data_IF_468593468790
#
_entry.id   IF_468593468790
#
_cell.length_a   1.000
_cell.length_b   1.000
_cell.length_c   1.000
_cell.angle_alpha   90.00
_cell.angle_beta   90.00
_cell.angle_gamma   90.00
#
_symmetry.space_group_name_H-M   'P 1'
#
loop_
_entity.id
_entity.type
_entity.pdbx_description
1 polymer ?
#
# COMPACT_ATOMS: atom_id res chain seq x y z
N UNK A 1 -3.40 14.77 -29.96
CA UNK A 1 -2.45 13.60 -29.49
C UNK A 1 -3.59 13.26 -28.12
N UNK A 2 -3.85 11.85 -28.04
CA UNK A 2 -4.40 11.94 -26.96
C UNK A 2 -3.56 11.69 -25.63
N UNK A 3 -4.31 12.65 -24.68
CA UNK A 3 -4.40 12.71 -23.04
C UNK A 3 -4.15 11.67 -22.19
N UNK A 4 -2.86 11.65 -21.85
CA UNK A 4 -3.12 10.52 -20.88
C UNK A 4 -3.45 10.14 -19.66
N UNK A 5 -3.65 12.38 -18.99
CA UNK A 5 -3.77 12.39 -17.67
C UNK A 5 -4.91 11.40 -16.90
N UNK A 6 -5.95 11.24 -18.13
CA UNK A 6 -7.34 10.64 -17.51
C UNK A 6 -6.86 9.54 -17.11
N UNK A 7 -5.97 8.59 -18.21
CA UNK A 7 -5.49 7.23 -17.96
C UNK A 7 -4.65 7.07 -16.33
N UNK A 8 -3.83 7.90 -16.21
CA UNK A 8 -3.12 7.85 -15.20
C UNK A 8 -3.72 7.65 -13.79
N UNK A 9 -4.85 8.92 -13.97
CA UNK A 9 -5.80 9.10 -12.76
C UNK A 9 -6.80 7.49 -12.34
N UNK A 10 -6.82 6.97 -13.56
CA UNK A 10 -7.56 5.25 -13.32
C UNK A 10 -6.37 4.66 -12.80
N UNK A 11 -5.27 4.67 -13.23
CA UNK A 11 -4.26 3.84 -13.02
C UNK A 11 -3.72 4.08 -11.40
N UNK A 12 -3.47 5.19 -10.81
CA UNK A 12 -3.78 5.67 -9.67
C UNK A 12 -4.53 5.33 -8.48
N UNK A 13 -6.18 5.32 -8.98
CA UNK A 13 -6.91 4.56 -8.67
C UNK A 13 -7.20 2.95 -8.33
N UNK A 14 -6.15 2.51 -9.38
CA UNK A 14 -5.76 1.04 -8.89
C UNK A 14 -4.93 0.58 -8.14
N UNK A 15 -4.32 1.44 -8.05
CA UNK A 15 -2.73 1.10 -7.29
C UNK A 15 -3.94 1.49 -5.47
N UNK A 16 -4.26 2.82 -5.49
CA UNK A 16 -4.98 2.74 -3.78
C UNK A 16 -6.05 1.47 -3.95
N UNK A 17 -6.76 0.86 -4.78
CA UNK A 17 -7.74 -0.25 -4.47
C UNK A 17 -6.64 -1.51 -4.16
N UNK A 18 -5.63 -1.82 -4.95
CA UNK A 18 -4.83 -2.58 -4.15
C UNK A 18 -4.27 -2.55 -3.01
N UNK A 19 -3.78 -1.42 -2.98
CA UNK A 19 -3.19 -1.23 -1.23
C UNK A 19 -4.12 -0.99 -0.33
N UNK A 20 -5.84 -0.93 -0.50
CA UNK A 20 -6.73 -0.94 0.53
C UNK A 20 -6.47 -2.40 0.94
N UNK A 21 -6.72 -3.25 -0.01
CA UNK A 21 -7.10 -4.97 0.20
C UNK A 21 -5.40 -5.64 0.75
N UNK A 22 -4.19 -4.48 0.58
CA UNK A 22 -2.98 -5.37 1.49
C UNK A 22 -3.50 -5.09 2.51
N UNK A 23 -3.67 -3.52 2.93
CA UNK A 23 -3.97 -2.70 4.46
C UNK A 23 -5.05 -4.03 5.40
N UNK A 24 -5.62 -3.96 4.78
CA UNK A 24 -7.06 -5.41 4.85
C UNK A 24 -6.41 -6.55 5.28
N UNK A 25 -5.24 -7.15 4.77
CA UNK A 25 -5.26 -8.22 4.76
C UNK A 25 -4.21 -8.04 6.23
N UNK A 26 -3.20 -6.99 6.34
CA UNK A 26 -2.70 -6.74 7.50
C UNK A 26 -3.27 -6.48 8.74
N UNK A 27 -4.50 -5.96 8.57
CA UNK A 27 -5.14 -5.93 9.78
C UNK A 27 -5.80 -6.98 10.34
N UNK A 28 -6.31 -8.18 9.41
CA UNK A 28 -6.22 -9.69 9.67
C UNK A 28 -5.92 -10.11 10.25
N UNK A 29 -4.69 -9.30 9.96
CA UNK A 29 -3.06 -10.82 10.81
C UNK A 29 -2.62 -9.92 12.66
N UNK A 30 -3.39 -8.32 12.29
CA UNK A 30 -3.04 -7.84 13.52
C UNK A 30 -4.10 -8.69 14.82
N UNK A 31 -5.45 -8.24 13.86
CA UNK A 31 -6.69 -8.94 15.29
C UNK A 31 -6.11 -10.65 15.78
N UNK A 32 -5.26 -11.47 14.31
CA UNK A 32 -5.24 -12.85 14.85
C UNK A 32 -3.99 -12.82 16.09
N UNK A 33 -2.93 -11.95 16.15
CA UNK A 33 -2.06 -11.73 17.12
C UNK A 33 -2.58 -10.70 18.19
N UNK A 34 -3.45 -10.33 18.25
CA UNK A 34 -3.98 -9.81 19.55
C UNK A 34 -4.86 -10.72 20.16
N UNK A 35 -5.79 -11.56 19.39
CA UNK A 35 -6.54 -12.94 19.74
C UNK A 35 -5.61 -13.96 20.38
N UNK A 36 -4.24 -13.95 19.72
CA UNK A 36 -3.66 -15.25 20.73
C UNK A 36 -2.80 -14.66 21.81
N UNK A 37 -2.68 -13.10 21.99
CA UNK A 37 -2.22 -12.76 23.16
C UNK A 37 -2.83 -12.83 23.99
N UNK A 38 -4.48 -12.74 23.94
CA UNK A 38 -5.70 -12.51 24.68
C UNK A 38 -5.44 -14.01 25.24
N UNK A 39 -5.82 -14.88 24.43
CA UNK A 39 -5.46 -16.49 24.67
C UNK A 39 -4.45 -16.72 26.18
N UNK A 40 -3.39 -16.82 25.34
CA UNK A 40 -1.87 -16.60 26.05
C UNK A 40 -1.85 -15.65 27.63
N UNK A 41 -2.30 -14.96 27.35
CA UNK A 41 -2.54 -13.91 29.10
C UNK A 41 -3.47 -14.86 30.03
N UNK A 42 -4.32 -15.12 29.56
CA UNK A 42 -5.98 -16.18 30.16
C UNK A 42 -5.64 -17.44 30.47
N UNK A 43 -4.20 -18.17 29.51
CA UNK A 43 -3.43 -19.09 30.30
C UNK A 43 -2.76 -18.75 31.19
N UNK A 44 -2.09 -17.75 31.16
CA UNK A 44 -1.32 -17.88 32.41
C UNK A 44 -1.75 -17.05 33.69
N UNK A 45 -2.80 -16.53 33.45
CA UNK A 45 -3.67 -16.16 34.93
C UNK A 45 -4.34 -17.02 35.21
N UNK A 46 -4.72 -17.99 34.60
CA UNK A 46 -5.39 -19.42 35.36
C UNK A 46 -4.86 -20.24 35.58
N UNK A 47 -3.37 -20.13 35.16
CA UNK A 47 -2.22 -21.27 35.49
C UNK A 47 -1.68 -20.28 37.04
N UNK A 48 -1.70 -19.42 37.24
CA UNK A 48 -1.49 -18.51 38.37
C UNK A 48 -2.19 -18.64 39.67
N UNK A 49 -3.60 -18.79 39.19
CA UNK A 49 -4.66 -19.29 40.71
C UNK A 49 -4.27 -20.51 40.79
N UNK A 50 -3.87 -21.78 39.96
CA UNK A 50 -3.52 -23.07 40.12
C UNK A 50 -2.80 -23.39 40.68
N UNK A 51 -1.33 -22.67 40.87
CA UNK A 51 -0.32 -22.51 41.93
C UNK A 51 -0.21 -21.70 42.75
N UNK A 52 -1.58 -20.77 43.44
CA UNK A 52 -1.64 -20.60 44.89
C UNK A 52 -2.78 -21.52 45.28
N UNK A 53 -3.79 -21.77 44.41
CA UNK A 53 -4.89 -22.15 45.27
C UNK A 53 -5.35 -23.74 44.91
N UNK A 54 -4.74 -24.34 44.14
CA UNK A 54 -5.04 -25.24 43.12
C UNK A 54 -5.66 -26.47 43.62
N UNK A 55 -6.92 -27.24 43.43
CA UNK A 55 -7.19 -28.69 44.16
C UNK A 55 -6.88 -29.75 42.62
N UNK A 56 -6.87 -30.79 43.08
CA UNK A 56 -6.20 -32.08 42.41
C UNK A 56 -7.38 -31.48 41.01
N UNK A 57 -8.99 -31.28 40.91
CA UNK A 57 -9.96 -31.28 40.27
C UNK A 57 -9.96 -30.03 39.64
N UNK A 58 -9.85 -29.26 39.83
CA UNK A 58 -8.86 -27.96 39.31
C UNK A 58 -7.97 -27.93 38.33
N UNK A 59 -6.72 -28.86 38.91
CA UNK A 59 -5.78 -29.29 37.91
C UNK A 59 -6.04 -30.12 36.30
N UNK A 60 -6.69 -30.76 36.56
CA UNK A 60 -7.35 -32.04 35.61
C UNK A 60 -8.37 -31.19 35.02
N UNK A 61 -9.20 -30.11 35.30
CA UNK A 61 -9.94 -28.90 34.02
C UNK A 61 -8.66 -28.07 33.27
N UNK A 62 -8.26 -27.52 34.14
CA UNK A 62 -6.88 -26.94 34.02
C UNK A 62 -6.12 -27.57 32.70
N UNK A 63 -5.69 -28.97 32.53
CA UNK A 63 -5.47 -29.69 31.11
C UNK A 63 -6.21 -29.52 29.79
N UNK A 64 -7.64 -30.00 30.23
CA UNK A 64 -7.98 -30.01 29.07
C UNK A 64 -8.56 -28.68 28.27
N UNK A 65 -8.47 -27.04 29.50
CA UNK A 65 -8.56 -25.95 29.24
C UNK A 65 -7.13 -25.37 27.94
N UNK A 66 -6.09 -25.86 29.04
CA UNK A 66 -4.48 -26.10 28.05
C UNK A 66 -4.11 -26.10 26.82
N UNK A 67 -4.88 -27.42 26.39
CA UNK A 67 -5.59 -27.71 25.68
C UNK A 67 -5.79 -27.24 24.36
N UNK A 68 -7.27 -27.39 24.65
CA UNK A 68 -8.04 -26.34 23.78
C UNK A 68 -8.00 -25.09 23.78
N UNK A 69 -6.97 -24.25 24.14
CA UNK A 69 -6.20 -23.09 23.99
C UNK A 69 -5.01 -23.56 23.45
N UNK A 70 -4.18 -24.55 23.25
CA UNK A 70 -3.01 -25.00 22.27
C UNK A 70 -3.71 -25.20 21.12
N UNK A 71 -5.13 -25.65 20.94
CA UNK A 71 -5.03 -26.28 19.61
C UNK A 71 -6.01 -25.10 19.07
N UNK A 72 -6.50 -23.88 19.68
CA UNK A 72 -7.11 -22.42 19.25
C UNK A 72 -5.75 -21.76 18.37
N UNK A 73 -4.76 -21.87 19.33
CA UNK A 73 -3.57 -21.29 19.17
C UNK A 73 -2.61 -21.72 17.54
N UNK A 74 -2.79 -23.07 17.29
CA UNK A 74 -2.33 -23.75 15.96
C UNK A 74 -3.38 -23.04 15.33
N UNK A 75 -4.88 -23.45 14.77
CA UNK A 75 -5.66 -22.88 14.22
C UNK A 75 -5.46 -21.76 13.51
N UNK A 76 -4.76 -20.50 14.64
CA UNK A 76 -5.00 -19.25 13.93
C UNK A 76 -4.02 -19.10 13.62
N UNK A 77 -2.18 -19.55 13.98
CA UNK A 77 -1.18 -19.59 13.23
C UNK A 77 -1.65 -20.20 12.06
N UNK A 78 -1.98 -21.22 11.86
CA UNK A 78 -2.10 -21.44 10.39
C UNK A 78 -2.87 -20.68 9.38
N UNK A 79 -3.98 -19.97 9.26
CA UNK A 79 -4.84 -18.68 9.11
C UNK A 79 -3.54 -17.52 8.68
N UNK A 80 -3.40 -17.69 9.88
CA UNK A 80 -1.97 -16.49 9.71
C UNK A 80 -1.18 -16.86 8.61
N UNK A 81 -0.44 -18.07 8.06
CA UNK A 81 0.40 -18.72 7.29
C UNK A 81 -0.12 -18.57 6.35
N UNK A 82 -1.64 -18.55 5.55
CA UNK A 82 -2.68 -18.63 4.46
C UNK A 82 -2.80 -17.04 4.07
N UNK A 83 -2.25 -16.13 5.22
CA UNK A 83 -3.07 -14.44 5.30
C UNK A 83 -1.77 -14.18 4.85
N UNK A 84 -0.42 -14.91 5.04
CA UNK A 84 1.42 -14.03 4.56
C UNK A 84 0.98 -14.48 3.26
N UNK A 85 0.81 -15.55 2.88
CA UNK A 85 1.18 -16.09 1.45
C UNK A 85 0.07 -14.73 0.76
N UNK A 86 -0.71 -14.52 1.11
CA UNK A 86 -2.08 -13.81 0.26
C UNK A 86 -1.35 -12.78 0.38
N UNK A 87 -0.85 -11.54 1.59
CA UNK A 87 -0.20 -10.34 1.64
C UNK A 87 0.84 -10.79 0.27
N UNK A 88 2.06 -11.27 0.47
CA UNK A 88 3.28 -11.24 -0.57
C UNK A 88 2.42 -11.21 -1.57
N UNK A 89 0.98 -12.25 -2.31
CA UNK A 89 0.38 -11.92 -3.69
C UNK A 89 0.29 -10.43 -3.67
N UNK A 90 -0.76 -9.98 -2.67
CA UNK A 90 -1.27 -8.78 -2.94
C UNK A 90 -0.06 -7.16 -2.88
N UNK A 91 1.04 -7.93 -2.06
CA UNK A 91 2.48 -6.54 -2.33
C UNK A 91 2.90 -6.82 -3.86
N UNK A 92 2.51 -8.19 -4.80
CA UNK A 92 3.38 -8.26 -5.83
C UNK A 92 2.90 -7.66 -6.95
N UNK A 93 1.19 -7.75 -6.66
CA UNK A 93 0.23 -6.94 -7.17
C UNK A 93 0.43 -5.29 -7.00
N UNK A 94 0.30 -4.91 -6.07
CA UNK A 94 0.78 -3.50 -5.64
C UNK A 94 1.97 -2.91 -6.56
N UNK A 95 2.78 -3.85 -6.36
CA UNK A 95 4.18 -3.06 -7.17
C UNK A 95 3.66 -3.26 -8.95
N UNK A 96 3.32 -4.07 -9.30
CA UNK A 96 2.80 -4.62 -11.11
C UNK A 96 2.06 -3.39 -11.25
N UNK A 97 1.05 -2.91 -10.32
CA UNK A 97 0.18 -1.75 -10.59
C UNK A 97 0.73 -0.54 -10.53
N UNK A 98 1.82 -0.17 -9.44
CA UNK A 98 2.64 0.99 -9.09
C UNK A 98 3.36 1.41 -10.37
N UNK A 99 4.21 0.12 -11.16
CA UNK A 99 5.52 0.47 -12.32
C UNK A 99 4.27 0.64 -13.15
N UNK A 100 3.62 0.08 -13.65
CA UNK A 100 2.57 -0.13 -14.83
C UNK A 100 1.92 1.67 -14.63
N UNK A 101 1.61 2.26 -13.34
CA UNK A 101 1.07 3.66 -13.38
C UNK A 101 2.32 4.71 -14.22
N UNK A 102 3.47 4.15 -13.02
CA UNK A 102 4.51 5.18 -13.26
C UNK A 102 5.30 4.95 -14.82
N UNK A 103 5.33 3.90 -15.51
CA UNK A 103 5.53 4.03 -17.06
C UNK A 103 4.58 5.02 -17.82
N UNK A 104 3.65 4.90 -17.55
CA UNK A 104 3.03 5.99 -17.64
C UNK A 104 2.70 7.52 -17.38
N UNK A 105 3.18 7.72 -16.12
CA UNK A 105 3.76 9.01 -15.97
C UNK A 105 4.76 9.79 -16.66
N UNK A 106 5.59 8.71 -16.84
CA UNK A 106 7.27 9.08 -17.71
C UNK A 106 6.99 10.11 -18.75
N UNK A 107 5.90 8.85 -19.69
CA UNK A 107 5.60 9.31 -20.92
C UNK A 107 5.01 10.19 -21.42
N UNK A 108 4.08 10.87 -20.40
CA UNK A 108 3.19 11.56 -20.65
C UNK A 108 4.02 13.17 -19.84
N UNK A 109 5.34 12.79 -19.09
CA UNK A 109 5.22 13.77 -18.39
C UNK A 109 7.00 14.50 -19.83
N UNK A 110 7.49 13.22 -20.11
CA UNK A 110 8.48 13.85 -21.49
C UNK A 110 7.45 14.21 -22.82
N UNK A 111 6.50 13.85 -22.33
CA UNK A 111 5.62 15.01 -23.98
C UNK A 111 5.46 15.93 -23.55
N UNK A 112 4.80 16.24 -22.02
CA UNK A 112 4.75 17.66 -21.94
C UNK A 112 6.22 18.43 -21.97
N UNK A 113 7.01 17.83 -21.65
CA UNK A 113 8.56 18.81 -21.65
C UNK A 113 8.79 19.15 -23.14
N UNK A 114 8.19 17.98 -24.22
CA UNK A 114 8.83 18.59 -25.73
C UNK A 114 7.80 19.61 -26.22
N UNK A 115 6.79 18.88 -25.75
CA UNK A 115 5.66 20.22 -25.98
C UNK A 115 5.62 21.28 -25.28
N UNK A 116 6.55 21.55 -24.29
CA UNK A 116 6.36 23.04 -23.51
C UNK A 116 8.02 23.39 -24.03
N UNK A 117 8.92 22.82 -24.73
CA UNK A 117 10.25 23.68 -25.26
C UNK A 117 9.75 24.00 -26.48
N UNK A 118 8.92 23.41 -27.39
CA UNK A 118 8.32 23.67 -28.90
C UNK A 118 7.76 24.95 -28.55
N UNK A 119 7.24 24.99 -28.03
CA UNK A 119 6.24 26.00 -27.61
C UNK A 119 6.70 27.25 -27.20
N UNK A 120 7.96 27.02 -25.96
CA UNK A 120 8.99 27.99 -25.52
C UNK A 120 9.80 28.84 -26.81
N UNK A 121 10.17 27.37 -27.82
CA UNK A 121 11.01 27.72 -29.16
C UNK A 121 10.12 28.64 -30.00
N UNK A 122 9.07 28.31 -30.08
CA UNK A 122 7.88 29.34 -30.87
C UNK A 122 7.83 30.79 -30.61
N UNK A 123 7.54 30.58 -28.89
CA UNK A 123 7.61 31.95 -28.69
C UNK A 123 8.71 32.80 -28.68
N UNK A 124 9.80 32.29 -27.90
CA UNK A 124 11.08 33.57 -28.51
C UNK A 124 11.28 33.73 -29.83
N UNK A 125 10.74 33.07 -31.12
CA UNK A 125 10.95 33.14 -32.39
C UNK A 125 10.38 34.47 -32.79
N UNK A 126 8.81 34.09 -32.17
CA UNK A 126 8.32 35.48 -32.27
C UNK A 126 8.30 36.64 -31.54
N UNK A 127 9.15 36.97 -30.49
CA UNK A 127 9.41 37.83 -29.68
C UNK A 127 10.81 37.94 -30.50
N UNK A 128 12.02 37.06 -31.21
CA UNK A 128 13.20 38.01 -32.10
C UNK A 128 12.54 38.35 -33.14
N UNK A 129 11.38 38.48 -33.66
CA UNK A 129 10.81 39.27 -35.12
C UNK A 129 10.31 40.63 -34.47
N UNK A 130 9.57 40.74 -33.24
CA UNK A 130 8.72 41.65 -33.13
C UNK A 130 10.20 42.25 -32.19
N UNK A 131 11.30 41.92 -32.00
CA UNK A 131 12.29 42.84 -31.53
C UNK A 131 12.92 43.25 -32.86
N UNK A 132 13.32 42.61 -33.49
CA UNK A 132 13.61 43.07 -34.85
C UNK A 132 13.08 43.86 -35.64
N UNK A 133 11.43 43.98 -35.85
CA UNK A 133 10.91 44.80 -36.51
C UNK A 133 10.63 46.08 -35.97
N UNK A 134 10.66 45.83 -34.32
CA UNK A 134 10.65 47.60 -33.72
C UNK A 134 11.64 48.33 -33.80
N UNK A 135 13.55 47.56 -34.18
CA UNK A 135 14.78 48.04 -34.12
C UNK A 135 14.78 48.66 -35.73
N UNK A 136 13.98 48.05 -36.68
CA UNK A 136 14.26 48.33 -37.70
C UNK A 136 13.17 49.74 -37.98
N UNK A 137 12.28 50.18 -37.60
CA UNK A 137 11.24 51.05 -37.47
C UNK A 137 11.78 52.43 -36.52
N UNK A 138 12.75 52.10 -35.97
CA UNK A 138 13.31 53.04 -35.13
C UNK A 138 14.77 53.36 -35.53
N UNK A 139 14.84 52.85 -36.96
CA UNK A 139 16.50 53.49 -37.70
C UNK A 139 16.09 53.85 -38.93
N UNK A 140 14.54 53.98 -38.94
CA UNK A 140 13.94 54.07 -40.10
C UNK A 140 13.35 56.24 -39.99
N UNK A 141 13.04 56.37 -39.40
CA UNK A 141 12.90 57.64 -38.37
C UNK A 141 14.51 58.17 -37.90
#
# INVERSE_FOLDING_TARGET
MANLKSLIKLRRHNVDEKQKVLAELYRHIEMIEQNKQILMDRLKEERAVLDNNGTLEMYAYFGRFSQNIHRSLERMNEEKKKLEVRIQIAQDDVREAFANMKRIEIVQSEREKTEKKEQADKEGREMDEIGLDGYRRNNEE
#
